data_IF_065668239737
#
_entry.id   IF_065668239737
#
_cell.length_a   1.000
_cell.length_b   1.000
_cell.length_c   1.000
_cell.angle_alpha   90.00
_cell.angle_beta   90.00
_cell.angle_gamma   90.00
#
_symmetry.space_group_name_H-M   'P 1'
#
loop_
_entity.id
_entity.type
_entity.pdbx_description
1 polymer ?
#
# COMPACT_ATOMS: atom_id res chain seq x y z
N UNK A 1 -4.19 19.14 16.17
CA UNK A 1 -2.90 19.20 16.64
C UNK A 1 -2.02 19.45 16.05
N UNK A 2 -0.84 20.29 16.17
CA UNK A 2 0.50 20.02 14.94
C UNK A 2 1.59 18.98 15.81
N UNK A 3 1.55 17.80 15.78
CA UNK A 3 2.20 17.14 15.97
C UNK A 3 4.23 17.52 15.89
N UNK A 4 4.83 18.08 16.90
CA UNK A 4 6.28 18.31 16.44
C UNK A 4 7.07 17.09 16.21
N UNK A 5 8.35 17.11 15.92
CA UNK A 5 9.60 15.77 15.30
C UNK A 5 9.43 15.42 16.64
N UNK A 6 9.62 15.93 17.79
CA UNK A 6 9.92 15.72 19.19
C UNK A 6 8.36 14.69 19.59
N UNK A 7 7.85 14.99 19.66
CA UNK A 7 6.67 14.65 19.61
C UNK A 7 6.15 13.04 19.07
N UNK A 8 6.58 13.12 17.84
CA UNK A 8 6.30 11.74 16.65
C UNK A 8 7.03 11.03 17.33
N UNK A 9 8.57 11.44 17.35
CA UNK A 9 9.46 10.27 17.73
C UNK A 9 9.49 10.04 19.24
N UNK A 10 8.52 10.58 19.93
CA UNK A 10 8.59 9.93 21.51
C UNK A 10 7.24 8.41 21.33
N UNK A 11 6.46 9.20 20.12
CA UNK A 11 5.21 8.30 19.99
C UNK A 11 5.84 6.81 19.30
N UNK A 12 6.83 6.62 18.31
CA UNK A 12 6.82 5.56 17.84
C UNK A 12 8.41 5.02 19.00
N UNK A 13 9.01 5.55 20.09
CA UNK A 13 10.01 5.23 20.54
C UNK A 13 9.06 4.22 21.65
N UNK A 14 7.79 5.09 22.22
CA UNK A 14 6.76 4.52 22.85
C UNK A 14 6.15 2.60 22.24
N UNK A 15 6.13 2.58 21.26
CA UNK A 15 5.65 1.82 20.19
C UNK A 15 6.26 0.32 20.05
N UNK A 16 7.65 0.90 19.77
CA UNK A 16 8.87 0.07 19.82
C UNK A 16 9.06 -0.41 21.18
N UNK A 17 8.95 0.22 22.47
CA UNK A 17 9.08 -0.30 23.69
C UNK A 17 8.41 -1.11 24.26
N UNK A 18 7.44 -1.75 23.38
CA UNK A 18 6.14 -2.91 23.83
C UNK A 18 7.19 -3.43 25.09
N UNK A 19 6.74 -3.23 26.51
CA UNK A 19 7.07 -3.76 27.50
C UNK A 19 6.62 -5.43 27.28
N UNK A 20 7.27 -6.25 27.74
CA UNK A 20 7.11 -7.83 27.60
C UNK A 20 5.47 -8.03 29.08
N UNK A 21 5.14 -6.46 29.67
CA UNK A 21 4.23 -6.91 30.51
C UNK A 21 2.64 -6.54 29.72
N UNK A 22 2.19 -7.09 29.44
CA UNK A 22 0.92 -6.75 28.94
C UNK A 22 -0.06 -6.09 29.83
N UNK A 23 -0.34 -5.98 30.91
CA UNK A 23 -1.17 -5.06 31.66
C UNK A 23 -0.50 -3.41 31.65
N UNK A 24 1.12 -3.25 31.82
CA UNK A 24 1.62 -2.17 31.89
C UNK A 24 1.25 -2.24 30.28
N UNK A 25 1.44 -2.22 29.35
CA UNK A 25 1.15 -2.18 28.40
C UNK A 25 -0.49 -1.30 28.17
N UNK A 26 -1.30 -2.04 28.38
CA UNK A 26 -2.77 -1.93 28.13
C UNK A 26 -3.02 -0.32 29.13
N UNK A 27 -2.35 -0.37 30.42
CA UNK A 27 -2.36 1.43 31.12
C UNK A 27 -1.64 1.93 30.34
N UNK A 28 -0.34 1.78 29.51
CA UNK A 28 0.59 3.55 29.18
C UNK A 28 -0.54 3.48 27.63
N UNK A 29 -1.30 2.23 26.90
CA UNK A 29 -1.94 2.77 25.87
C UNK A 29 -3.08 3.16 26.47
N UNK A 30 -3.63 2.99 27.78
CA UNK A 30 -5.14 3.93 27.60
C UNK A 30 -4.51 5.05 28.27
N UNK A 31 -3.86 5.78 28.92
CA UNK A 31 -2.90 7.10 29.08
C UNK A 31 -2.52 7.25 27.86
N UNK A 32 -2.40 7.17 26.68
CA UNK A 32 -1.80 7.97 25.91
C UNK A 32 -3.12 7.92 24.56
N UNK A 33 -4.04 7.07 24.50
CA UNK A 33 -5.39 7.32 23.82
C UNK A 33 -6.40 7.88 24.56
N UNK A 34 -6.23 8.01 25.66
CA UNK A 34 -6.87 9.39 26.10
C UNK A 34 -6.41 10.59 25.42
N UNK A 35 -5.41 10.67 25.69
CA UNK A 35 -5.03 12.07 25.32
C UNK A 35 -5.61 12.37 23.30
N UNK A 36 -5.06 11.26 22.69
CA UNK A 36 -5.74 11.53 21.14
C UNK A 36 -7.31 11.27 20.98
N UNK A 37 -7.85 10.47 22.09
CA UNK A 37 -9.20 10.33 21.66
C UNK A 37 -10.14 11.09 21.25
N UNK A 38 -10.02 12.55 21.57
CA UNK A 38 -10.65 14.06 21.33
C UNK A 38 -10.27 14.40 20.17
N UNK A 39 -9.36 14.27 19.82
CA UNK A 39 -8.75 14.66 18.32
C UNK A 39 -9.29 13.37 16.87
N UNK A 40 -9.30 12.67 17.22
CA UNK A 40 -9.62 10.85 16.92
C UNK A 40 -10.80 11.80 16.46
N UNK A 41 -11.83 11.87 17.34
CA UNK A 41 -13.07 11.89 17.46
C UNK A 41 -13.64 13.02 16.94
N UNK A 42 -13.22 14.18 17.03
CA UNK A 42 -13.49 15.36 16.02
C UNK A 42 -13.30 14.67 14.59
N UNK A 43 -11.65 14.41 14.12
CA UNK A 43 -11.74 13.92 13.14
C UNK A 43 -12.70 12.51 12.43
N UNK A 44 -12.85 11.55 13.01
CA UNK A 44 -14.31 10.83 12.77
C UNK A 44 -15.65 11.49 12.65
N UNK A 45 -15.99 12.79 13.35
CA UNK A 45 -17.12 13.59 13.01
C UNK A 45 -17.28 13.95 11.66
N UNK A 46 -16.21 14.85 11.15
CA UNK A 46 -15.50 15.78 10.36
C UNK A 46 -15.80 14.47 9.02
N UNK A 47 -14.57 13.39 9.30
CA UNK A 47 -15.01 12.27 8.19
C UNK A 47 -16.50 12.03 7.94
N UNK A 48 -17.79 10.98 9.01
CA UNK A 48 -18.81 10.94 9.03
C UNK A 48 -19.32 11.79 7.77
N UNK A 49 -19.41 13.41 8.39
CA UNK A 49 -20.06 14.42 7.57
C UNK A 49 -19.84 13.91 5.91
N UNK A 50 -18.40 14.08 5.70
CA UNK A 50 -17.91 13.77 3.91
C UNK A 50 -18.87 12.44 3.80
N UNK A 51 -18.49 11.22 4.40
CA UNK A 51 -19.17 10.06 4.02
C UNK A 51 -20.35 9.81 3.61
N UNK A 52 -21.55 10.75 4.42
CA UNK A 52 -22.87 11.08 4.10
C UNK A 52 -23.12 11.74 2.72
N UNK A 53 -22.43 12.39 2.16
CA UNK A 53 -22.61 12.70 1.12
C UNK A 53 -22.14 12.16 0.07
N UNK A 54 -21.19 10.83 -0.03
CA UNK A 54 -20.92 10.41 -0.79
C UNK A 54 -21.93 8.99 -1.48
N UNK A 55 -22.81 9.28 -2.33
CA UNK A 55 -23.90 8.40 -3.02
C UNK A 55 -22.91 6.97 -3.38
N UNK A 56 -24.28 5.92 -2.62
CA UNK A 56 -23.60 4.53 -2.95
C UNK A 56 -22.65 4.27 -2.13
N UNK A 57 -21.83 4.95 -1.04
CA UNK A 57 -20.89 4.50 -0.21
C UNK A 57 -21.16 3.17 0.22
N UNK A 58 -20.53 2.26 0.16
CA UNK A 58 -20.51 1.08 1.20
C UNK A 58 -19.02 0.59 1.86
N UNK A 59 -19.59 -0.57 2.66
CA UNK A 59 -18.32 -0.85 3.81
C UNK A 59 -18.29 -2.12 3.49
N UNK A 60 -17.21 -2.26 3.71
CA UNK A 60 -16.45 -4.43 3.86
C UNK A 60 -15.70 -4.53 4.85
N UNK A 61 -16.48 -5.47 5.88
CA UNK A 61 -15.41 -5.38 7.01
C UNK A 61 -16.05 -4.57 8.01
N UNK A 62 -16.35 -3.43 8.00
CA UNK A 62 -16.25 -2.40 8.67
C UNK A 62 -14.76 -1.64 8.92
N UNK A 63 -14.05 -1.82 7.68
CA UNK A 63 -12.87 -1.74 7.53
C UNK A 63 -12.49 -0.69 6.37
N UNK A 64 -12.93 -0.84 5.14
CA UNK A 64 -12.88 -0.41 3.62
C UNK A 64 -13.94 0.13 3.39
N UNK A 65 -14.33 1.46 3.02
CA UNK A 65 -14.77 2.53 2.24
C UNK A 65 -14.67 2.14 1.18
N UNK A 66 -15.74 1.77 0.60
CA UNK A 66 -16.05 1.79 -1.18
C UNK A 66 -17.32 2.38 -1.84
N UNK A 67 -16.97 3.03 -3.19
CA UNK A 67 -18.03 2.93 -4.21
C UNK A 67 -18.02 2.45 -4.84
N UNK A 68 -19.11 1.19 -5.73
CA UNK A 68 -19.37 0.55 -7.06
C UNK A 68 -19.73 -0.51 -6.83
N UNK A 69 -19.29 -2.00 -7.67
CA UNK A 69 -19.60 -2.97 -7.75
C UNK A 69 -18.80 -3.77 -6.65
N UNK A 70 -19.32 -4.54 -5.28
CA UNK A 70 -18.65 -5.41 -5.02
C UNK A 70 -17.94 -6.46 -4.97
N UNK A 71 -18.71 -6.96 -5.95
CA UNK A 71 -18.19 -8.24 -6.99
C UNK A 71 -16.98 -7.68 -7.55
N UNK A 72 -16.54 -7.00 -7.79
CA UNK A 72 -15.29 -6.18 -8.20
C UNK A 72 -14.06 -6.13 -7.71
N UNK A 73 -14.25 -6.05 -5.98
CA UNK A 73 -13.58 -5.99 -5.34
C UNK A 73 -12.50 -6.70 -5.73
N UNK A 74 -11.09 -5.64 -5.32
CA UNK A 74 -9.78 -7.05 -5.83
C UNK A 74 -9.66 -8.17 -5.24
N UNK A 75 -8.97 -9.30 -5.56
CA UNK A 75 -8.56 -10.62 -4.76
C UNK A 75 -7.79 -10.16 -3.91
N UNK A 76 -6.63 -9.49 -4.34
CA UNK A 76 -5.64 -8.55 -3.16
C UNK A 76 -6.06 -8.52 -1.88
N UNK A 77 -6.18 -7.07 -2.55
CA UNK A 77 -7.66 -6.81 -1.25
C UNK A 77 -8.01 -7.15 -0.12
N UNK A 78 -9.17 -8.29 -0.51
CA UNK A 78 -9.53 -9.26 0.03
C UNK A 78 -8.99 -9.79 1.28
N UNK A 79 -7.63 -10.75 0.10
CA UNK A 79 -6.66 -11.49 1.17
C UNK A 79 -5.88 -10.53 2.39
N UNK A 80 -5.80 -9.19 2.23
CA UNK A 80 -5.26 -8.61 3.02
C UNK A 80 -6.20 -8.04 4.03
N UNK A 81 -7.17 -7.83 3.88
CA UNK A 81 -8.44 -7.13 4.83
C UNK A 81 -8.60 -8.54 5.70
N UNK A 82 -8.78 -9.68 4.94
CA UNK A 82 -9.19 -11.04 6.00
C UNK A 82 -7.67 -11.37 6.63
N UNK A 83 -6.52 -10.99 6.41
CA UNK A 83 -5.57 -11.81 6.86
C UNK A 83 -5.40 -13.16 6.28
N UNK A 84 -5.89 -13.45 5.17
CA UNK A 84 -5.20 -14.47 4.97
C UNK A 84 -4.18 -14.97 3.48
N UNK A 85 -3.89 -13.62 3.65
CA UNK A 85 -2.51 -13.72 2.41
C UNK A 85 -1.21 -14.06 3.20
N UNK A 86 -0.44 -14.20 2.35
CA UNK A 86 1.23 -14.00 2.84
C UNK A 86 1.56 -11.96 2.78
N UNK A 87 2.85 -12.13 3.75
CA UNK A 87 3.10 -10.95 3.69
C UNK A 87 3.92 -10.79 2.61
N UNK A 88 4.13 -9.45 2.65
CA UNK A 88 5.04 -9.17 1.39
C UNK A 88 6.60 -9.66 0.88
N UNK A 89 6.29 -10.19 -0.63
CA UNK A 89 7.06 -10.67 -0.66
C UNK A 89 8.74 -9.22 -1.37
N UNK A 90 9.68 -9.77 -0.95
CA UNK A 90 10.95 -8.76 -1.40
C UNK A 90 12.20 -9.32 -2.09
N UNK A 91 12.43 -8.90 -3.18
CA UNK A 91 13.26 -8.98 -3.74
C UNK A 91 14.76 -8.02 -4.07
N UNK A 92 13.84 -6.71 -4.56
CA UNK A 92 15.27 -5.83 -5.24
C UNK A 92 14.77 -5.08 -3.38
N UNK A 93 16.14 -4.48 -3.60
CA UNK A 93 16.68 -3.44 -2.35
C UNK A 93 17.10 -1.96 -3.24
N UNK A 94 16.18 -1.71 -4.48
CA UNK A 94 17.03 -0.44 -5.12
C UNK A 94 15.54 -0.12 -5.64
N UNK A 95 15.03 1.34 -5.56
CA UNK A 95 14.17 2.02 -6.21
C UNK A 95 14.48 3.37 -7.29
N UNK A 96 13.66 3.24 -8.38
CA UNK A 96 14.48 4.69 -9.24
C UNK A 96 13.70 5.78 -8.62
N UNK A 97 13.03 5.82 -7.60
CA UNK A 97 12.64 7.17 -7.26
C UNK A 97 12.54 7.39 -5.56
N UNK A 98 12.53 8.40 -5.13
CA UNK A 98 12.56 8.53 -3.64
C UNK A 98 11.55 9.40 -3.50
N UNK A 99 10.30 9.04 -3.18
CA UNK A 99 8.85 9.32 -2.98
C UNK A 99 8.90 9.68 -1.22
N UNK A 100 8.61 11.06 -0.90
CA UNK A 100 8.22 12.03 0.40
C UNK A 100 7.78 10.95 1.27
N UNK A 101 6.37 10.14 0.77
CA UNK A 101 5.39 9.47 1.28
C UNK A 101 6.12 8.16 1.75
N UNK A 102 7.20 7.34 1.22
CA UNK A 102 7.55 5.58 1.11
C UNK A 102 8.09 5.43 2.45
N UNK A 103 7.42 4.86 2.74
CA UNK A 103 7.70 3.70 4.00
C UNK A 103 9.55 3.47 4.24
N UNK A 104 9.35 3.71 3.13
CA UNK A 104 11.55 3.83 3.51
C UNK A 104 12.50 5.15 3.40
N UNK A 105 11.70 6.02 3.09
CA UNK A 105 12.46 7.01 2.64
C UNK A 105 13.87 7.31 3.00
N UNK A 106 13.64 7.56 4.41
CA UNK A 106 14.74 7.66 5.56
C UNK A 106 16.01 6.40 5.05
N UNK A 107 15.68 5.67 4.96
CA UNK A 107 16.68 4.33 4.79
C UNK A 107 16.44 3.83 3.46
N UNK A 108 16.19 4.75 2.42
CA UNK A 108 16.51 4.07 0.81
C UNK A 108 17.89 3.55 0.45
N UNK A 109 18.96 3.92 1.04
CA UNK A 109 20.49 3.39 0.41
C UNK A 109 21.30 2.62 1.74
N UNK A 110 20.33 2.50 2.64
CA UNK A 110 21.04 1.70 3.68
C UNK A 110 20.09 -0.12 3.60
N UNK A 111 18.94 -0.55 3.29
CA UNK A 111 18.39 -1.41 2.87
C UNK A 111 19.30 -2.66 2.08
N UNK A 112 19.55 -3.33 2.91
CA UNK A 112 20.21 -4.20 2.45
C UNK A 112 19.83 -5.28 1.31
N UNK A 113 20.85 -6.07 0.64
CA UNK A 113 20.20 -6.48 -0.07
C UNK A 113 20.09 -8.17 0.50
N UNK A 114 19.10 -8.69 0.06
CA UNK A 114 18.29 -10.15 0.12
C UNK A 114 19.45 -11.01 -0.09
N UNK A 115 19.97 -11.45 -1.26
CA UNK A 115 21.20 -12.06 -1.41
C UNK A 115 21.03 -12.64 -3.09
N UNK A 116 22.03 -12.80 -3.66
CA UNK A 116 21.99 -14.19 -4.91
C UNK A 116 20.63 -14.97 -5.06
N UNK A 117 19.66 -15.66 -6.17
CA UNK A 117 18.77 -16.23 -6.19
C UNK A 117 17.76 -16.58 -4.67
N UNK A 118 17.98 -15.68 -4.00
CA UNK A 118 16.89 -15.41 -2.42
C UNK A 118 15.77 -14.67 -2.72
N UNK A 119 14.60 -15.13 -2.20
CA UNK A 119 13.43 -14.16 -1.65
C UNK A 119 13.59 -13.66 -0.35
N UNK A 120 12.30 -12.72 0.18
CA UNK A 120 12.16 -12.62 1.69
C UNK A 120 10.90 -12.10 1.80
N UNK A 121 10.48 -12.72 3.04
CA UNK A 121 9.02 -12.76 3.35
C UNK A 121 8.98 -12.47 5.14
N UNK A 122 8.18 -11.66 5.36
CA UNK A 122 8.40 -11.29 6.77
C UNK A 122 9.99 -11.54 7.62
N UNK A 123 11.06 -11.03 6.84
CA UNK A 123 12.27 -11.42 7.69
C UNK A 123 12.99 -12.85 7.41
N UNK A 124 12.14 -13.54 6.87
CA UNK A 124 12.75 -14.72 6.57
C UNK A 124 12.88 -15.05 4.90
N UNK A 125 14.57 -15.49 4.45
CA UNK A 125 14.88 -15.63 3.81
C UNK A 125 14.37 -17.33 2.56
N UNK A 126 14.65 -17.39 1.11
CA UNK A 126 13.90 -18.52 0.88
C UNK A 126 14.66 -18.40 -0.41
N UNK A 127 14.15 -19.84 -1.37
CA UNK A 127 14.62 -19.93 -2.67
C UNK A 127 13.67 -20.17 -3.58
N UNK A 128 13.52 -19.87 -4.76
CA UNK A 128 12.32 -20.38 -5.43
C UNK A 128 11.72 -21.74 -5.22
N UNK A 129 13.04 -22.51 -5.32
CA UNK A 129 12.78 -23.91 -5.23
C UNK A 129 12.18 -24.62 -4.01
N UNK A 130 11.82 -23.75 -2.61
CA UNK A 130 11.40 -23.68 -1.31
C UNK A 130 9.72 -23.38 -1.32
N UNK A 131 9.49 -23.15 -2.41
CA UNK A 131 8.39 -22.41 -2.53
C UNK A 131 6.92 -23.53 -2.11
N UNK A 132 7.17 -24.54 -2.33
CA UNK A 132 6.12 -25.65 -2.02
C UNK A 132 6.35 -25.94 -0.51
N UNK A 133 7.73 -25.79 -0.03
CA UNK A 133 7.58 -25.73 1.41
C UNK A 133 7.11 -24.64 2.05
N UNK A 134 7.08 -23.57 1.54
CA UNK A 134 6.52 -22.00 2.20
C UNK A 134 5.10 -22.54 2.30
N UNK A 135 3.91 -22.62 1.35
CA UNK A 135 3.05 -22.96 1.28
C UNK A 135 2.48 -23.71 1.88
N UNK A 136 3.42 -24.81 1.95
CA UNK A 136 2.99 -25.90 3.25
C UNK A 136 3.12 -25.33 4.69
N UNK A 137 3.82 -24.54 4.77
CA UNK A 137 3.85 -23.77 6.07
C UNK A 137 2.65 -23.00 6.39
N UNK A 138 2.37 -22.33 5.23
CA UNK A 138 1.62 -21.16 5.78
C UNK A 138 0.04 -21.57 4.91
N UNK A 139 0.10 -22.61 5.14
CA UNK A 139 -1.39 -23.61 4.70
C UNK A 139 -1.76 -22.49 3.45
N UNK A 140 -1.45 -22.71 2.41
CA UNK A 140 -1.96 -22.15 1.42
C UNK A 140 -2.72 -20.93 1.40
N UNK A 141 -2.14 -19.96 1.62
CA UNK A 141 -2.23 -18.44 1.58
C UNK A 141 -3.35 -18.43 0.74
N UNK A 142 -4.15 -17.40 0.92
CA UNK A 142 -5.26 -16.64 -0.28
C UNK A 142 -4.61 -15.89 -1.39
N UNK A 143 -3.55 -15.42 -0.78
CA UNK A 143 -2.77 -14.23 -1.86
C UNK A 143 -1.09 -14.26 -1.58
N UNK A 144 -0.49 -13.30 -2.30
CA UNK A 144 1.05 -13.17 -2.12
C UNK A 144 1.16 -11.43 -2.88
N UNK A 145 1.82 -10.90 -2.56
CA UNK A 145 1.75 -9.54 -2.42
C UNK A 145 3.15 -9.21 -2.83
N UNK A 146 3.80 -8.54 -3.92
CA UNK A 146 5.03 -8.17 -4.46
C UNK A 146 5.09 -6.78 -3.95
N UNK A 147 5.18 -6.31 -3.16
CA UNK A 147 5.21 -4.57 -2.84
C UNK A 147 6.37 -3.93 -1.93
N UNK A 148 7.62 -3.94 -2.17
CA UNK A 148 8.61 -3.58 -1.90
C UNK A 148 9.54 -2.75 -2.61
N UNK A 149 9.97 -1.78 -2.57
CA UNK A 149 10.39 -0.73 -3.51
C UNK A 149 10.01 -0.59 -4.60
N UNK A 150 10.76 -1.05 -6.06
CA UNK A 150 10.38 -0.87 -7.11
C UNK A 150 10.92 -2.27 -8.06
N UNK A 151 10.16 -3.37 -8.00
CA UNK A 151 10.04 -4.62 -9.07
C UNK A 151 10.71 -4.40 -10.36
N UNK A 152 10.10 -3.30 -11.15
CA UNK A 152 10.86 -3.29 -12.59
C UNK A 152 12.33 -2.80 -12.29
N UNK A 153 12.86 -2.58 -11.38
CA UNK A 153 14.33 -2.52 -11.27
C UNK A 153 15.40 -3.99 -11.80
N UNK A 154 14.45 -5.12 -11.48
CA UNK A 154 14.98 -6.49 -11.52
C UNK A 154 13.95 -7.44 -11.97
N UNK A 155 12.72 -7.08 -12.53
CA UNK A 155 11.55 -7.71 -12.81
C UNK A 155 12.23 -8.91 -13.72
N UNK A 156 12.93 -9.38 -14.34
CA UNK A 156 13.45 -10.45 -14.99
C UNK A 156 13.21 -11.76 -13.44
N UNK A 157 13.75 -11.00 -12.84
CA UNK A 157 13.73 -11.86 -11.21
C UNK A 157 13.35 -12.99 -11.08
N UNK A 158 11.72 -12.03 -11.21
CA UNK A 158 10.04 -11.89 -10.57
C UNK A 158 9.37 -13.32 -11.56
N UNK A 159 9.69 -13.64 -12.93
CA UNK A 159 8.88 -14.26 -13.80
C UNK A 159 9.00 -15.93 -13.03
N UNK A 160 10.17 -16.07 -12.78
CA UNK A 160 9.68 -17.46 -12.14
C UNK A 160 9.35 -17.85 -11.02
N UNK A 161 9.44 -16.88 -10.16
CA UNK A 161 9.08 -17.00 -9.12
C UNK A 161 7.31 -16.80 -9.06
N UNK A 162 6.61 -16.01 -9.65
CA UNK A 162 5.64 -15.54 -9.89
C UNK A 162 4.50 -17.04 -10.79
N UNK A 163 5.67 -17.68 -11.80
CA UNK A 163 4.99 -18.53 -12.01
C UNK A 163 4.93 -19.68 -11.27
N UNK A 164 5.57 -20.03 -10.36
CA UNK A 164 5.61 -21.12 -9.24
C UNK A 164 4.34 -20.45 -8.79
N UNK A 165 3.69 -19.52 -8.24
CA UNK A 165 3.01 -19.25 -7.38
C UNK A 165 1.54 -19.39 -8.48
N UNK A 166 1.73 -19.15 -9.46
CA UNK A 166 0.40 -19.17 -9.88
C UNK A 166 0.29 -20.64 -10.25
N UNK A 167 1.32 -21.93 -10.75
CA UNK A 167 0.98 -23.15 -10.67
C UNK A 167 0.35 -24.22 -9.47
N UNK A 168 0.52 -23.07 -8.39
CA UNK A 168 0.06 -23.77 -6.93
C UNK A 168 -1.36 -22.81 -6.58
N UNK A 169 -1.99 -22.03 -8.14
CA UNK A 169 -3.17 -21.01 -7.73
C UNK A 169 -3.37 -20.37 -6.51
N UNK A 170 -2.38 -19.69 -6.52
CA UNK A 170 -2.18 -18.99 -5.39
C UNK A 170 -2.29 -17.21 -6.30
N UNK A 171 -3.22 -16.52 -5.65
CA UNK A 171 -3.59 -14.88 -6.27
C UNK A 171 -2.64 -14.33 -6.30
N UNK A 172 -1.74 -13.40 -7.10
CA UNK A 172 -0.69 -12.65 -6.85
C UNK A 172 -0.80 -11.19 -7.32
N UNK A 173 -0.63 -10.33 -6.75
CA UNK A 173 -0.93 -8.61 -6.99
C UNK A 173 1.17 -8.05 -6.60
N UNK A 174 1.16 -7.42 -7.53
CA UNK A 174 2.57 -6.82 -7.77
C UNK A 174 2.26 -4.90 -7.89
N UNK A 175 2.91 -4.20 -6.67
CA UNK A 175 2.91 -2.42 -6.93
C UNK A 175 3.85 -2.12 -7.76
N UNK A 176 3.87 -1.55 -8.26
CA UNK A 176 4.47 -0.42 -9.39
C UNK A 176 4.75 1.16 -9.65
N UNK A 177 5.52 1.87 -9.45
CA UNK A 177 5.48 3.19 -10.06
C UNK A 177 4.86 3.30 -11.34
N UNK A 178 5.50 2.34 -11.60
CA UNK A 178 5.04 2.22 -13.75
C UNK A 178 5.84 2.81 -14.35
N UNK A 179 6.87 3.75 -13.71
CA UNK A 179 8.26 4.52 -14.76
C UNK A 179 8.74 3.48 -15.80
N UNK A 180 9.06 2.14 -15.13
CA UNK A 180 10.22 1.30 -15.93
C UNK A 180 9.41 0.25 -16.86
N UNK A 181 8.18 0.60 -16.26
CA UNK A 181 7.14 -0.90 -17.23
C UNK A 181 7.17 -0.35 -18.37
N UNK A 182 7.29 -1.76 -19.68
CA UNK A 182 7.47 -1.15 -20.83
C UNK A 182 6.23 -2.50 -21.34
N UNK A 183 5.80 -2.61 -22.46
CA UNK A 183 4.48 -3.63 -22.97
C UNK A 183 5.46 -5.52 -22.92
N UNK A 184 6.53 -4.86 -23.07
CA UNK A 184 7.15 -6.46 -22.96
C UNK A 184 7.31 -7.45 -21.99
N UNK A 185 7.76 -6.77 -20.95
CA UNK A 185 7.57 -6.62 -19.23
C UNK A 185 6.11 -7.06 -18.67
N UNK A 186 5.58 -6.01 -19.35
CA UNK A 186 3.73 -6.88 -18.53
C UNK A 186 3.38 -7.66 -19.36
N UNK A 187 3.87 -7.96 -20.60
CA UNK A 187 3.29 -9.13 -21.03
C UNK A 187 3.95 -10.21 -20.72
N UNK A 188 5.35 -10.52 -19.75
CA UNK A 188 5.92 -11.19 -19.82
C UNK A 188 5.23 -11.63 -17.93
N UNK A 189 5.20 -10.93 -17.52
CA UNK A 189 4.33 -10.55 -16.70
C UNK A 189 2.72 -11.22 -16.74
N UNK A 190 1.92 -11.12 -17.00
CA UNK A 190 1.07 -11.91 -17.60
C UNK A 190 1.16 -13.65 -18.29
N UNK A 191 2.14 -13.46 -19.07
CA UNK A 191 2.54 -14.88 -19.63
C UNK A 191 3.26 -15.80 -18.09
N UNK A 192 4.05 -15.23 -17.67
CA UNK A 192 4.11 -15.97 -15.97
C UNK A 192 2.84 -16.03 -15.19
N UNK A 193 1.90 -15.57 -15.39
CA UNK A 193 0.47 -15.59 -14.70
C UNK A 193 0.12 -14.58 -13.60
N UNK A 194 1.00 -13.37 -13.51
CA UNK A 194 0.23 -12.28 -12.18
C UNK A 194 -1.10 -12.24 -12.91
N UNK A 195 -1.63 -12.25 -11.65
CA UNK A 195 -3.62 -11.97 -11.74
C UNK A 195 -3.55 -10.49 -11.81
N UNK A 196 -2.54 -9.52 -10.61
CA UNK A 196 -3.47 -8.07 -10.80
C UNK A 196 -1.49 -7.25 -11.00
N UNK A 197 -1.81 -6.05 -11.32
CA UNK A 197 -0.77 -5.55 -10.95
C UNK A 197 -1.67 -3.62 -10.88
N UNK A 198 -0.78 -3.23 -9.29
CA UNK A 198 -1.28 -2.00 -8.98
C UNK A 198 -0.23 -0.69 -9.64
N UNK A 199 -0.50 0.52 -9.87
CA UNK A 199 0.16 1.54 -10.38
C UNK A 199 0.16 2.62 -9.37
N UNK A 200 1.07 3.07 -8.62
CA UNK A 200 1.44 3.92 -7.62
C UNK A 200 1.57 5.30 -8.45
N UNK A 201 0.46 5.96 -8.97
CA UNK A 201 0.45 6.86 -9.40
C UNK A 201 0.55 8.58 -9.03
N UNK A 202 0.54 8.70 -7.33
CA UNK A 202 0.75 9.17 -6.68
C UNK A 202 2.79 9.09 -6.48
N UNK A 203 3.54 8.70 -6.89
CA UNK A 203 5.08 8.33 -7.04
C UNK A 203 5.01 8.97 -8.34
N UNK A 204 4.63 8.68 -9.31
CA UNK A 204 4.82 9.34 -10.90
C UNK A 204 3.80 10.87 -11.15
N UNK A 205 3.67 11.04 -10.16
CA UNK A 205 2.50 12.60 -10.27
C UNK A 205 1.73 12.05 -11.62
N UNK A 206 0.59 10.94 -11.59
CA UNK A 206 0.26 11.10 -12.98
C UNK A 206 0.27 11.18 -13.93
N UNK A 207 1.80 10.62 -14.20
CA UNK A 207 2.59 10.58 -15.74
C UNK A 207 1.84 10.47 -16.70
N UNK A 208 1.68 10.69 -18.00
CA UNK A 208 1.54 10.68 -18.99
C UNK A 208 1.64 8.86 -19.49
N UNK A 209 3.08 8.52 -19.20
CA UNK A 209 3.50 7.61 -19.83
C UNK A 209 3.06 6.53 -18.80
N UNK A 210 2.48 6.48 -17.37
CA UNK A 210 2.35 5.45 -16.29
C UNK A 210 0.87 5.14 -16.55
N UNK A 211 -0.05 6.65 -17.06
CA UNK A 211 -1.41 6.27 -17.49
C UNK A 211 -1.10 4.89 -18.86
N UNK A 212 -0.21 5.31 -19.70
CA UNK A 212 -0.80 4.88 -20.91
C UNK A 212 -0.36 2.88 -20.39
N UNK A 213 1.00 2.84 -19.67
CA UNK A 213 1.08 1.76 -19.10
C UNK A 213 -0.12 1.12 -18.27
N UNK A 214 -0.73 1.46 -17.71
CA UNK A 214 -2.10 0.81 -17.37
C UNK A 214 -2.86 0.37 -18.44
N UNK A 215 -2.83 1.07 -19.25
CA UNK A 215 -4.00 0.85 -20.78
C UNK A 215 -3.18 -0.39 -21.28
N UNK A 216 -1.46 -0.51 -21.30
CA UNK A 216 -1.33 -1.51 -21.70
C UNK A 216 -1.44 -2.94 -21.02
N UNK A 217 -1.31 -2.47 -19.63
CA UNK A 217 -1.11 -4.07 -18.90
C UNK A 217 -2.62 -4.35 -18.99
N UNK A 218 -3.77 -3.71 -19.29
CA UNK A 218 -4.93 -4.28 -19.39
C UNK A 218 -4.86 -5.69 -20.44
N UNK A 219 -3.61 -5.51 -21.38
CA UNK A 219 -3.96 -6.43 -22.62
C UNK A 219 -3.46 -7.69 -21.97
N UNK A 220 -2.68 -7.64 -21.01
CA UNK A 220 -1.89 -8.63 -20.39
C UNK A 220 -2.32 -9.14 -18.95
N UNK A 221 -2.82 -8.48 -18.22
CA UNK A 221 -3.05 -8.94 -16.56
C UNK A 221 -4.49 -8.72 -16.44
N UNK A 222 -4.76 -9.79 -15.97
CA UNK A 222 -6.23 -10.12 -15.64
C UNK A 222 -6.92 -8.74 -14.66
N UNK A 223 -5.86 -8.16 -13.81
CA UNK A 223 -6.64 -7.37 -12.89
C UNK A 223 -5.56 -5.84 -13.19
N UNK A 224 -5.78 -4.82 -13.59
CA UNK A 224 -5.02 -3.86 -13.65
C UNK A 224 -6.00 -2.78 -12.63
N UNK A 225 -5.18 -2.09 -11.71
CA UNK A 225 -5.66 -1.40 -10.74
C UNK A 225 -4.59 0.08 -10.32
N UNK A 226 -5.08 1.43 -9.89
CA UNK A 226 -4.36 2.02 -9.20
C UNK A 226 -4.43 1.64 -7.62
N UNK A 227 -2.92 2.23 -7.18
CA UNK A 227 -3.26 2.10 -5.45
C UNK A 227 -2.36 3.38 -5.38
N UNK A 228 -2.74 4.15 -4.84
CA UNK A 228 -1.87 5.60 -4.23
C UNK A 228 -2.10 5.88 -2.90
N UNK A 229 -1.08 6.29 -2.03
CA UNK A 229 -1.16 7.12 -0.79
C UNK A 229 -1.78 8.14 -1.45
N UNK A 230 -2.86 8.78 -0.33
CA UNK A 230 -4.06 10.12 -0.79
C UNK A 230 -2.62 11.29 -0.29
N UNK A 231 -2.29 12.52 -1.01
CA UNK A 231 -1.39 13.66 -0.86
C UNK A 231 -1.81 14.65 -1.91
N UNK A 232 -1.99 15.43 -1.36
CA UNK A 232 -2.21 17.17 -1.85
C UNK A 232 -1.75 17.46 -3.39
N UNK A 233 -0.12 16.82 -3.53
CA UNK A 233 -0.01 16.87 -4.86
C UNK A 233 -0.50 15.99 -6.06
N UNK A 234 -0.91 14.62 -5.22
CA UNK A 234 -1.81 13.54 -6.31
C UNK A 234 -2.84 13.96 -6.96
N UNK A 235 -3.69 13.91 -5.22
CA UNK A 235 -5.26 14.63 -5.63
C UNK A 235 -5.11 15.84 -6.68
N UNK A 236 -4.25 16.62 -7.14
CA UNK A 236 -4.15 18.00 -7.62
C UNK A 236 -4.13 17.20 -9.19
N UNK A 237 -3.21 16.42 -9.16
CA UNK A 237 -3.01 15.76 -10.13
C UNK A 237 -3.64 14.62 -10.98
N UNK A 238 -4.24 13.94 -9.86
CA UNK A 238 -5.52 13.09 -10.40
C UNK A 238 -6.60 13.94 -10.81
N UNK A 239 -7.04 14.96 -10.44
CA UNK A 239 -8.31 15.53 -11.21
C UNK A 239 -7.53 16.22 -12.10
N UNK A 240 -6.50 16.83 -12.50
CA UNK A 240 -5.91 17.27 -13.81
C UNK A 240 -5.71 16.02 -15.17
N UNK A 241 -5.02 14.87 -14.18
CA UNK A 241 -5.47 13.50 -15.57
C UNK A 241 -6.78 12.61 -15.54
N UNK A 242 -7.91 13.00 -14.83
CA UNK A 242 -8.89 12.71 -14.35
C UNK A 242 -9.27 11.45 -15.94
N UNK A 243 -9.65 11.98 -16.85
CA UNK A 243 -9.99 11.92 -17.94
C UNK A 243 -9.26 10.82 -18.64
N UNK A 244 -8.04 11.32 -18.83
CA UNK A 244 -6.50 9.95 -18.69
C UNK A 244 -6.82 8.77 -18.56
N UNK A 245 -7.12 8.80 -17.40
CA UNK A 245 -7.19 7.48 -16.19
C UNK A 245 -8.48 6.85 -16.26
N UNK A 246 -9.54 7.50 -16.36
CA UNK A 246 -10.67 6.75 -16.68
C UNK A 246 -11.26 6.12 -17.85
N UNK A 247 -10.41 6.89 -19.15
CA UNK A 247 -10.40 6.32 -20.44
C UNK A 247 -9.56 5.13 -20.68
N UNK A 248 -8.19 4.73 -19.76
CA UNK A 248 -7.63 3.80 -19.83
C UNK A 248 -8.47 2.67 -19.13
N UNK A 249 -9.37 2.60 -18.34
CA UNK A 249 -10.38 1.87 -17.45
C UNK A 249 -9.92 1.71 -16.68
N UNK A 250 -9.08 1.85 -15.30
CA UNK A 250 -8.34 0.20 -14.19
C UNK A 250 -9.51 -0.24 -13.96
N UNK A 251 -9.31 -1.13 -13.78
CA UNK A 251 -10.43 -2.31 -12.65
C UNK A 251 -10.85 -1.61 -11.05
N UNK A 252 -9.75 -1.05 -10.81
CA UNK A 252 -10.63 -0.02 -9.62
C UNK A 252 -9.22 0.99 -9.52
N UNK A 253 -9.65 1.69 -8.37
CA UNK A 253 -8.81 2.84 -7.69
C UNK A 253 -8.79 3.05 -6.28
N UNK A 254 -7.75 2.45 -5.96
CA UNK A 254 -7.44 2.34 -4.23
C UNK A 254 -6.91 3.52 -3.49
N UNK A 255 -7.15 4.51 -2.86
CA UNK A 255 -6.70 5.80 -2.42
C UNK A 255 -6.32 5.61 -0.94
N UNK A 256 -5.27 4.65 -0.66
CA UNK A 256 -4.71 4.50 0.75
C UNK A 256 -4.96 5.62 1.32
N UNK A 257 -5.10 6.32 2.60
CA UNK A 257 -4.92 7.02 3.80
C UNK A 257 -3.32 6.83 3.90
N UNK A 258 -2.60 8.18 3.60
CA UNK A 258 -1.48 8.08 3.68
C UNK A 258 -1.02 8.19 5.46
N UNK A 259 0.03 6.94 5.86
CA UNK A 259 0.35 6.57 6.98
C UNK A 259 1.62 6.75 6.90
N UNK A 260 2.09 7.49 8.42
CA UNK A 260 3.62 7.71 8.90
C UNK A 260 4.15 7.07 9.39
N UNK A 261 5.36 6.80 9.47
CA UNK A 261 6.78 6.30 10.16
C UNK A 261 7.67 6.82 10.45
N UNK A 262 8.91 6.62 11.16
CA UNK A 262 10.06 7.42 12.07
C UNK A 262 10.84 7.79 10.02
N UNK A 263 10.83 7.04 9.53
CA UNK A 263 11.55 7.33 7.84
C UNK A 263 10.90 8.62 6.91
N UNK A 264 9.89 8.58 7.04
CA UNK A 264 9.09 9.91 6.21
C UNK A 264 8.14 10.31 6.95
N UNK A 265 7.90 10.93 7.92
CA UNK A 265 7.02 11.85 8.83
C UNK A 265 7.91 12.99 8.81
N UNK A 266 9.56 12.86 8.73
CA UNK A 266 10.00 14.48 8.49
C UNK A 266 9.51 15.39 7.47
N UNK A 267 9.17 14.85 6.53
CA UNK A 267 8.65 15.40 5.23
C UNK A 267 7.58 16.21 5.71
N UNK A 268 6.65 15.63 6.58
CA UNK A 268 5.81 16.27 7.03
C UNK A 268 5.47 17.42 8.02
N UNK A 269 6.65 17.37 8.82
CA UNK A 269 6.71 18.72 10.17
C UNK A 269 5.75 19.79 10.17
N UNK A 270 4.95 19.97 10.92
CA UNK A 270 4.10 21.05 10.47
C UNK A 270 2.79 20.98 10.00
N UNK A 271 2.52 19.61 9.34
CA UNK A 271 0.71 19.43 9.07
C UNK A 271 0.06 19.12 10.60
N UNK A 272 -1.15 19.37 10.34
CA UNK A 272 -2.30 18.89 11.41
C UNK A 272 -2.15 17.35 10.78
N UNK A 273 -1.87 16.71 12.07
CA UNK A 273 -2.07 14.87 12.12
C UNK A 273 -2.89 15.11 13.69
N UNK A 274 -3.44 13.54 13.34
CA UNK A 274 -3.76 12.51 14.36
C UNK A 274 -3.40 11.39 14.09
N UNK A 275 -3.82 10.61 15.66
CA UNK A 275 -2.69 9.40 15.90
C UNK A 275 -4.55 8.89 15.97
N UNK A 276 -4.48 7.38 15.32
CA UNK A 276 -5.60 6.56 14.76
C UNK A 276 -5.60 5.77 16.11
N UNK A 277 -6.26 5.11 16.85
CA UNK A 277 -6.45 3.69 17.70
C UNK A 277 -5.49 3.03 17.47
N UNK A 278 -5.25 2.55 16.01
CA UNK A 278 -4.28 1.55 15.50
C UNK A 278 -2.75 2.24 16.04
N UNK A 279 -2.58 3.39 16.07
CA UNK A 279 -1.06 3.52 16.43
C UNK A 279 -0.62 4.36 14.85
N UNK A 280 -1.13 4.51 14.40
CA UNK A 280 -1.13 5.40 12.85
C UNK A 280 -1.10 6.70 13.11
N UNK A 281 0.16 7.32 13.16
CA UNK A 281 -0.05 8.68 12.27
C UNK A 281 -0.25 8.94 10.94
N UNK A 282 -1.47 10.12 10.93
CA UNK A 282 -1.94 10.43 9.40
C UNK A 282 -2.13 12.12 9.46
N UNK A 283 -2.14 12.79 8.55
CA UNK A 283 -2.33 13.91 8.38
C UNK A 283 -3.42 13.81 8.34
N UNK A 284 -4.06 15.09 8.77
CA UNK A 284 -5.76 15.12 8.63
C UNK A 284 -6.78 15.31 7.22
N UNK A 285 -5.65 16.09 6.39
CA UNK A 285 -5.74 15.93 4.90
C UNK A 285 -6.16 14.67 4.00
N UNK A 286 -6.02 13.75 4.39
CA UNK A 286 -5.77 12.58 3.57
C UNK A 286 -6.76 11.88 3.63
N UNK A 287 -7.08 11.26 4.67
CA UNK A 287 -8.74 10.80 4.72
C UNK A 287 -9.83 12.03 4.10
N UNK A 288 -9.07 13.35 4.32
CA UNK A 288 -10.39 13.95 3.75
C UNK A 288 -10.62 14.42 1.83
N UNK A 289 -9.20 14.23 2.06
CA UNK A 289 -8.68 14.37 0.40
C UNK A 289 -9.45 12.76 -0.63
N UNK A 290 -9.55 11.96 0.03
CA UNK A 290 -9.80 10.52 -0.45
C UNK A 290 -11.18 10.51 -0.37
N UNK A 291 -11.75 10.89 0.38
CA UNK A 291 -13.36 11.19 0.67
C UNK A 291 -14.22 12.27 -0.63
N UNK A 292 -13.17 13.33 -0.81
CA UNK A 292 -13.68 14.29 -1.51
C UNK A 292 -13.35 13.32 -3.07
N UNK A 293 -12.75 12.64 -3.42
CA UNK A 293 -12.01 12.10 -4.63
C UNK A 293 -13.61 10.97 -4.97
N UNK A 294 -13.79 10.35 -3.44
CA UNK A 294 -14.78 9.10 -4.20
C UNK A 294 -16.32 9.64 -4.24
N UNK A 295 -16.39 10.94 -4.04
CA UNK A 295 -17.76 11.82 -4.47
C UNK A 295 -17.64 12.21 -5.99
#
# INVERSE_FOLDING_TARGET
MKISKKDALLWFEFFSMLPEDEELMAKQQEIVYATFAQIEAAVEHRNNMLMSEIKGLKTLENRTFFVGDESKFSKGCRSCLLGTGLSAIRKTNKCNLRCKFCYNYGELDDIPPVGEGMWEIGGTKFYEKDIDLLLSIYQKPTGVSYVYLEPFMEIEEYYPVIKKFSDADIHQHLYTNGLLATEESLKALGEAGLDEIRFNLAASNCSDKVIENIGIAKKYIKSVGVESPMTPEFFTSFLKKKQAILEVKPDFINCAELHLNENNIGNYYGENMYISRHGYISPIWSRELTLKLMK
#
